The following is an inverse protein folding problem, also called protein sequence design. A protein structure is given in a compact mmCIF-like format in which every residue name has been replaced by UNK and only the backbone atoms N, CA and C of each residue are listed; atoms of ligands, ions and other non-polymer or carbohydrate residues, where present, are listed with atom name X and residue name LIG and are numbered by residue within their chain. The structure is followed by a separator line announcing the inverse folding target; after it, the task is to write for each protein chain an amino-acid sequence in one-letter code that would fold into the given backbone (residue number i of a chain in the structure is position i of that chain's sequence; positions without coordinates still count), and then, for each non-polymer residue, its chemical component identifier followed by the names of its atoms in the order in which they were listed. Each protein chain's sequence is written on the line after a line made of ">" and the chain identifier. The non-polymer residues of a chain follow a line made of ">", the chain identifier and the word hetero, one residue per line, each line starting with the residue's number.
data_IF_270322312099
#
_entry.id   IF_270322312099
#
_cell.length_a   1.000
_cell.length_b   1.000
_cell.length_c   1.000
_cell.angle_alpha   90.00
_cell.angle_beta   90.00
_cell.angle_gamma   90.00
#
_symmetry.space_group_name_H-M   'P 1'
#
loop_
_entity.id
_entity.type
_entity.pdbx_description
1 polymer ?
#
# COMPACT_ATOMS: atom_id res chain seq x y z
N UNK A 1 2.97 36.38 -8.36
CA UNK A 1 1.46 36.13 -8.25
C UNK A 1 1.22 34.86 -9.32
N UNK A 2 1.84 33.80 -9.57
CA UNK A 2 2.10 32.86 -8.42
C UNK A 2 1.36 31.81 -8.70
N UNK A 3 1.10 30.98 -9.54
CA UNK A 3 -0.20 30.12 -9.19
C UNK A 3 -1.73 30.49 -9.74
N UNK A 4 -2.22 30.03 -10.73
CA UNK A 4 -3.83 30.58 -11.26
C UNK A 4 -4.52 29.85 -9.90
N UNK A 5 -4.22 29.94 -8.74
CA UNK A 5 -5.28 29.70 -7.78
C UNK A 5 -6.58 30.80 -7.73
N UNK A 6 -7.88 30.03 -8.00
CA UNK A 6 -9.19 30.88 -7.86
C UNK A 6 -9.25 31.02 -6.22
N UNK A 7 -10.57 31.59 -5.66
CA UNK A 7 -10.96 31.54 -4.85
C UNK A 7 -11.79 30.60 -4.06
N UNK A 8 -12.63 30.12 -4.93
CA UNK A 8 -13.32 28.99 -4.96
C UNK A 8 -11.97 27.79 -4.93
N UNK A 9 -10.98 27.48 -5.24
CA UNK A 9 -10.02 26.71 -4.60
C UNK A 9 -9.54 26.60 -3.54
N UNK A 10 -9.19 27.72 -3.07
CA UNK A 10 -8.40 28.27 -1.48
C UNK A 10 -9.99 28.22 -0.87
N UNK A 11 -10.86 28.37 -0.93
CA UNK A 11 -12.29 28.21 -0.10
C UNK A 11 -12.27 26.47 0.23
N UNK A 12 -11.92 25.83 -0.83
CA UNK A 12 -12.14 23.70 -1.17
C UNK A 12 -10.88 23.75 0.11
N UNK A 13 -10.17 24.25 0.09
CA UNK A 13 -8.43 24.02 0.14
C UNK A 13 -9.14 24.39 2.12
N UNK A 14 -9.33 24.92 1.96
CA UNK A 14 -9.46 25.74 3.86
C UNK A 14 -10.74 24.74 4.20
N UNK A 15 -11.95 24.11 3.77
CA UNK A 15 -12.89 23.55 4.01
C UNK A 15 -14.19 24.82 4.30
N UNK A 16 -14.37 25.92 3.65
CA UNK A 16 -15.03 27.06 4.20
C UNK A 16 -16.25 26.87 3.25
N UNK A 17 -17.05 25.49 3.58
CA UNK A 17 -18.14 25.22 2.58
C UNK A 17 -19.38 26.65 2.24
N UNK A 18 -19.42 27.12 3.31
CA UNK A 18 -20.25 28.07 3.23
C UNK A 18 -19.73 29.27 2.46
N UNK A 19 -18.59 29.79 2.37
CA UNK A 19 -17.93 30.53 1.42
C UNK A 19 -17.75 30.27 -0.35
N UNK A 20 -17.29 28.84 -0.06
CA UNK A 20 -17.50 28.13 -1.61
C UNK A 20 -19.06 28.10 -1.70
N UNK A 21 -20.15 28.01 -1.20
CA UNK A 21 -21.53 28.30 -1.71
C UNK A 21 -21.84 29.40 -2.23
N UNK A 22 -21.09 30.60 -1.05
CA UNK A 22 -21.52 32.19 -1.99
C UNK A 22 -21.01 32.61 -3.08
N UNK A 23 -19.63 31.68 -3.64
CA UNK A 23 -18.58 31.91 -4.60
C UNK A 23 -19.08 31.42 -5.86
N UNK A 24 -19.73 29.80 -5.71
CA UNK A 24 -20.59 29.17 -6.88
C UNK A 24 -22.26 29.87 -6.79
N UNK A 25 -22.60 30.83 -5.88
CA UNK A 25 -23.64 30.97 -6.72
C UNK A 25 -24.03 32.59 -7.23
N UNK A 26 -22.63 33.28 -7.10
CA UNK A 26 -22.46 34.41 -7.39
C UNK A 26 -21.30 33.91 -9.27
N UNK A 27 -20.86 33.30 -9.16
CA UNK A 27 -20.70 32.64 -10.89
C UNK A 27 -19.41 32.21 -10.74
N UNK A 28 -18.60 31.69 -9.45
CA UNK A 28 -17.32 31.04 -9.86
C UNK A 28 -17.04 29.79 -10.58
N UNK A 29 -16.49 29.36 -11.29
CA UNK A 29 -16.37 28.54 -12.31
C UNK A 29 -16.26 27.47 -11.57
N UNK A 30 -16.58 26.12 -11.45
CA UNK A 30 -15.88 24.87 -11.21
C UNK A 30 -14.88 24.20 -11.69
N UNK A 31 -14.62 24.97 -12.92
CA UNK A 31 -13.88 24.03 -14.30
C UNK A 31 -13.13 25.06 -14.30
N UNK A 32 -12.23 25.72 -13.14
CA UNK A 32 -11.29 26.67 -13.43
C UNK A 32 -9.98 25.71 -12.90
N UNK A 33 -9.27 25.64 -13.72
CA UNK A 33 -7.41 24.83 -13.19
C UNK A 33 -7.24 25.69 -12.63
N UNK A 34 -5.98 25.32 -12.21
CA UNK A 34 -4.76 26.17 -11.64
C UNK A 34 -3.66 25.35 -12.40
N UNK A 35 -2.45 26.20 -12.45
CA UNK A 35 -0.99 25.43 -13.27
C UNK A 35 -0.51 24.09 -13.44
N UNK A 36 -1.09 23.30 -12.08
CA UNK A 36 -1.19 21.69 -12.38
C UNK A 36 -2.44 21.20 -12.71
N UNK A 37 -3.33 22.09 -12.99
CA UNK A 37 -4.89 21.41 -13.90
C UNK A 37 -5.20 20.97 -12.46
N UNK A 38 -5.40 21.54 -11.39
CA UNK A 38 -6.35 20.90 -10.29
C UNK A 38 -7.72 21.82 -10.01
N UNK A 39 -8.88 21.15 -9.72
CA UNK A 39 -9.82 21.87 -9.58
C UNK A 39 -9.99 22.20 -8.37
N UNK A 40 -10.93 22.68 -7.37
CA UNK A 40 -11.59 23.21 -6.30
C UNK A 40 -11.62 21.91 -5.72
N UNK A 41 -12.29 20.51 -6.74
CA UNK A 41 -12.16 19.57 -5.87
C UNK A 41 -11.53 18.46 -5.77
N UNK A 42 -10.32 18.58 -5.94
CA UNK A 42 -8.82 18.54 -5.51
C UNK A 42 -8.40 18.94 -4.29
N UNK A 43 -8.65 19.85 -4.28
CA UNK A 43 -7.93 20.63 -3.03
C UNK A 43 -8.65 19.96 -1.86
N UNK A 44 -10.11 20.27 -1.78
CA UNK A 44 -10.92 19.54 -0.72
C UNK A 44 -10.66 18.24 -0.43
N UNK A 45 -10.10 17.44 -1.42
CA UNK A 45 -10.19 15.80 -1.55
C UNK A 45 -9.03 15.86 -0.77
N UNK A 46 -7.82 16.15 -1.32
CA UNK A 46 -6.71 16.54 -0.77
C UNK A 46 -6.18 16.85 0.91
N UNK A 47 -7.18 17.80 1.12
CA UNK A 47 -7.18 18.62 2.61
C UNK A 47 -8.43 17.76 3.43
N UNK A 48 -9.03 16.65 2.88
CA UNK A 48 -10.32 16.35 3.63
C UNK A 48 -11.62 16.51 4.41
N UNK A 49 -11.74 18.15 3.10
CA UNK A 49 -12.90 18.41 3.08
C UNK A 49 -14.16 18.08 2.75
N UNK A 50 -14.66 17.23 3.39
CA UNK A 50 -15.79 16.19 3.21
C UNK A 50 -17.07 17.31 2.36
N UNK A 51 -17.41 18.30 3.17
CA UNK A 51 -18.94 19.22 3.31
C UNK A 51 -18.39 19.95 1.74
N UNK A 52 -17.00 20.20 1.65
CA UNK A 52 -16.64 21.14 0.36
C UNK A 52 -17.03 20.30 -1.10
N UNK A 53 -15.97 18.85 -0.92
CA UNK A 53 -16.58 17.90 -1.76
C UNK A 53 -17.86 17.65 -2.01
N UNK A 54 -18.60 17.71 -1.22
CA UNK A 54 -20.39 17.23 -1.29
C UNK A 54 -20.62 18.30 -1.74
N UNK A 55 -20.53 19.63 -1.37
CA UNK A 55 -20.81 20.85 -2.28
C UNK A 55 -20.60 21.00 -4.07
N UNK A 56 -19.04 20.62 -3.97
CA UNK A 56 -19.06 20.31 -5.63
C UNK A 56 -19.02 19.61 -6.31
N UNK A 57 -19.36 18.40 -5.57
CA UNK A 57 -20.20 17.08 -6.44
C UNK A 57 -21.59 17.90 -6.66
N UNK A 58 -22.06 18.25 -5.70
CA UNK A 58 -23.52 18.56 -6.09
C UNK A 58 -23.67 19.28 -7.06
N UNK A 59 -22.77 20.42 -7.30
CA UNK A 59 -22.97 21.39 -7.99
C UNK A 59 -22.33 21.09 -9.72
N UNK A 60 -21.87 19.85 -10.11
CA UNK A 60 -21.65 18.94 -11.17
C UNK A 60 -20.54 18.86 -11.32
N UNK A 61 -19.18 19.31 -10.34
CA UNK A 61 -17.77 18.80 -10.51
C UNK A 61 -17.69 17.27 -10.91
N UNK A 62 -17.25 17.02 -11.71
CA UNK A 62 -16.75 15.51 -11.57
C UNK A 62 -15.42 15.09 -11.05
N UNK A 63 -15.84 14.10 -9.97
CA UNK A 63 -14.48 13.39 -9.12
C UNK A 63 -13.77 12.25 -9.72
N UNK A 64 -14.00 12.20 -11.03
CA UNK A 64 -13.23 11.01 -11.80
C UNK A 64 -11.84 11.83 -12.86
N UNK A 65 -11.63 13.37 -12.67
CA UNK A 65 -11.10 14.04 -13.36
C UNK A 65 -9.71 14.26 -12.69
N UNK A 66 -8.24 13.95 -13.71
CA UNK A 66 -7.08 13.61 -13.20
C UNK A 66 -6.74 14.95 -13.50
N UNK A 67 -5.86 15.74 -12.72
CA UNK A 67 -4.89 16.66 -12.65
C UNK A 67 -3.96 16.53 -14.03
N UNK A 68 -2.95 17.58 -14.03
CA UNK A 68 -1.70 17.54 -15.08
C UNK A 68 -0.88 15.92 -14.73
N UNK A 69 -0.86 15.91 -13.62
CA UNK A 69 -0.40 14.48 -13.53
C UNK A 69 -1.05 13.16 -13.11
N UNK A 70 -2.17 13.38 -13.65
CA UNK A 70 -3.51 12.15 -14.05
C UNK A 70 -3.83 12.11 -12.31
N UNK A 71 -3.33 12.83 -11.21
CA UNK A 71 -4.12 12.26 -9.84
C UNK A 71 -5.00 12.76 -10.31
N UNK A 72 -6.01 12.13 -9.59
CA UNK A 72 -7.94 11.71 -9.32
C UNK A 72 -8.01 12.62 -8.07
N UNK A 73 -9.11 13.23 -7.63
CA UNK A 73 -9.71 13.65 -5.76
C UNK A 73 -9.46 11.87 -5.46
N UNK A 74 -9.76 10.99 -5.84
CA UNK A 74 -9.82 10.19 -5.17
C UNK A 74 -8.15 9.70 -4.63
N UNK A 75 -7.20 9.49 -5.58
CA UNK A 75 -5.80 9.43 -5.51
C UNK A 75 -5.26 10.10 -4.21
N UNK A 76 -5.75 11.74 -4.59
CA UNK A 76 -5.57 12.44 -3.28
C UNK A 76 -5.87 12.45 -2.15
N UNK A 77 -7.56 12.16 -1.81
CA UNK A 77 -7.41 11.47 -0.43
C UNK A 77 -7.05 10.82 -0.08
N UNK A 78 -6.53 9.76 -0.54
CA UNK A 78 -6.10 8.53 -0.82
C UNK A 78 -4.74 8.36 -0.15
N UNK A 79 -4.05 9.08 -0.92
CA UNK A 79 -2.44 9.90 -0.06
C UNK A 79 -2.28 10.38 1.07
N UNK A 80 -3.27 11.30 1.28
CA UNK A 80 -3.59 11.86 2.71
C UNK A 80 -4.20 11.46 3.94
N UNK A 81 -4.51 10.05 3.25
CA UNK A 81 -5.22 9.57 4.06
C UNK A 81 -6.70 10.18 4.54
N UNK A 82 -7.66 10.73 3.68
CA UNK A 82 -8.82 11.19 4.44
C UNK A 82 -10.08 9.67 4.14
N UNK A 83 -10.03 8.73 5.01
CA UNK A 83 -10.86 8.27 4.76
C UNK A 83 -12.54 7.91 4.58
N UNK A 84 -12.77 8.97 5.01
CA UNK A 84 -13.94 9.80 4.58
C UNK A 84 -14.40 10.46 3.94
N UNK A 85 -13.83 11.13 3.27
CA UNK A 85 -13.55 11.37 1.67
C UNK A 85 -13.51 10.17 0.47
N UNK A 86 -12.42 9.32 0.90
CA UNK A 86 -12.49 8.32 -0.05
C UNK A 86 -13.45 7.63 0.33
N UNK A 87 -14.22 7.42 1.36
CA UNK A 87 -15.08 6.42 1.48
C UNK A 87 -16.33 6.99 0.81
N UNK A 88 -17.16 8.55 0.76
CA UNK A 88 -17.96 8.79 0.19
C UNK A 88 -17.76 9.03 -1.51
N UNK A 89 -16.42 9.47 -1.85
CA UNK A 89 -16.23 9.36 -3.64
C UNK A 89 -16.47 8.03 -4.05
N UNK A 90 -16.50 7.33 -3.33
CA UNK A 90 -16.76 5.61 -3.49
C UNK A 90 -17.94 5.40 -3.49
N UNK A 91 -18.59 5.26 -2.65
CA UNK A 91 -20.14 5.43 -2.17
C UNK A 91 -20.79 6.06 -3.73
N UNK A 92 -20.60 7.16 -3.80
CA UNK A 92 -20.73 8.07 -5.00
C UNK A 92 -20.59 7.97 -6.16
N UNK A 93 -19.93 6.62 -6.44
CA UNK A 93 -19.75 5.92 -8.13
C UNK A 93 -18.31 6.29 -8.60
N UNK A 94 -17.73 7.14 -7.69
CA UNK A 94 -16.24 7.06 -8.39
C UNK A 94 -15.38 5.64 -7.81
N UNK A 95 -15.14 4.76 -9.08
CA UNK A 95 -14.73 3.57 -9.04
C UNK A 95 -13.23 3.64 -8.56
N UNK A 96 -12.96 2.80 -7.60
CA UNK A 96 -11.25 2.39 -7.57
C UNK A 96 -10.89 1.90 -8.56
N UNK A 97 -9.62 2.60 -9.19
CA UNK A 97 -9.27 2.14 -10.66
C UNK A 97 -7.82 1.84 -10.18
N UNK A 98 -7.55 0.74 -10.64
CA UNK A 98 -5.92 0.90 -11.12
C UNK A 98 -5.09 1.71 -12.00
N UNK A 99 -5.72 2.79 -12.43
CA UNK A 99 -5.50 3.54 -13.33
C UNK A 99 -3.92 4.48 -12.81
N UNK A 100 -2.86 5.06 -13.50
CA UNK A 100 -1.78 4.79 -12.81
C UNK A 100 -1.58 6.44 -12.80
N UNK A 101 -1.03 7.03 -12.38
CA UNK A 101 -0.65 8.62 -12.30
C UNK A 101 0.27 8.23 -12.86
N UNK A 102 1.04 9.90 -13.22
CA UNK A 102 2.59 9.82 -13.94
C UNK A 102 3.34 9.28 -13.15
N UNK A 103 3.46 9.19 -12.49
CA UNK A 103 4.84 8.45 -11.80
C UNK A 103 4.28 6.80 -11.09
N UNK A 104 3.41 6.09 -12.32
CA UNK A 104 3.19 4.74 -11.99
C UNK A 104 2.21 4.29 -10.90
N UNK A 105 2.10 5.43 -9.87
CA UNK A 105 0.97 5.14 -8.68
C UNK A 105 -0.94 5.29 -9.12
N UNK A 106 -1.19 3.94 -7.96
CA UNK A 106 -2.64 4.29 -8.16
C UNK A 106 -3.48 4.47 -6.62
N UNK A 107 -4.06 4.74 -6.58
CA UNK A 107 -4.88 4.76 -5.15
C UNK A 107 -4.28 3.99 -3.86
N UNK A 108 -4.23 2.68 -3.96
CA UNK A 108 -3.89 1.88 -3.64
C UNK A 108 -2.34 2.44 -3.05
N UNK A 109 -1.11 2.32 -3.93
CA UNK A 109 0.12 2.28 -4.08
C UNK A 109 0.86 3.72 -3.06
N UNK A 110 -0.33 5.01 -3.09
CA UNK A 110 -0.53 6.04 -2.36
C UNK A 110 -0.37 5.84 -1.10
N UNK A 111 -1.81 5.22 -1.19
CA UNK A 111 -1.85 5.86 0.54
C UNK A 111 -1.07 4.71 1.02
N UNK A 112 -0.80 3.32 0.21
CA UNK A 112 0.33 2.39 1.19
C UNK A 112 1.65 3.07 1.46
N UNK A 113 2.01 3.59 0.28
CA UNK A 113 3.39 4.50 0.41
C UNK A 113 3.28 5.04 1.99
N UNK A 114 2.39 6.13 1.57
CA UNK A 114 1.99 7.12 2.63
C UNK A 114 1.67 6.73 3.97
N UNK A 115 1.69 5.65 4.63
CA UNK A 115 1.21 4.52 5.60
C UNK A 115 -0.33 5.19 6.18
N UNK A 116 -1.08 5.04 4.89
CA UNK A 116 -3.04 5.84 5.21
C UNK A 116 -3.66 4.54 5.97
N UNK A 117 -3.14 3.66 6.69
CA UNK A 117 -3.93 1.90 6.72
C UNK A 117 -5.22 2.13 6.71
N UNK A 118 -6.28 2.85 7.17
CA UNK A 118 -7.67 2.98 7.74
C UNK A 118 -7.81 3.62 6.22
N UNK A 119 -7.27 3.95 5.04
CA UNK A 119 -7.69 4.02 3.61
C UNK A 119 -7.43 3.12 2.95
N UNK A 120 -6.17 2.45 3.26
CA UNK A 120 -5.94 0.92 2.58
C UNK A 120 -7.16 -0.29 2.66
N UNK A 121 -7.28 -0.19 3.97
CA UNK A 121 -8.38 -0.98 4.42
C UNK A 121 -9.58 -0.82 3.46
N UNK A 122 -10.15 0.82 3.46
CA UNK A 122 -10.97 1.03 2.28
C UNK A 122 -11.02 0.28 1.09
N UNK A 123 -9.87 0.88 0.84
CA UNK A 123 -9.48 0.40 -0.87
C UNK A 123 -9.53 -0.69 -1.10
N UNK A 124 -8.88 -1.76 -0.43
CA UNK A 124 -9.04 -3.88 0.25
C UNK A 124 -10.64 -4.15 0.35
N UNK A 125 -11.23 -3.62 0.76
CA UNK A 125 -12.74 -3.98 1.13
C UNK A 125 -13.00 -4.86 0.26
N UNK A 126 -13.82 -5.97 0.35
CA UNK A 126 -13.90 -6.62 -1.20
C UNK A 126 -15.95 -5.95 -1.24
N UNK A 127 -16.68 -5.30 -0.43
CA UNK A 127 -17.83 -4.82 -0.94
C UNK A 127 -17.18 -3.73 -1.88
N UNK A 128 -15.98 -3.17 -2.08
CA UNK A 128 -15.71 -1.97 -2.76
C UNK A 128 -14.94 -2.47 -3.85
N UNK A 129 -14.66 -3.85 -4.66
CA UNK A 129 -13.71 -5.14 -5.24
C UNK A 129 -14.07 -4.57 -6.61
N UNK A 130 -13.96 -4.81 -7.85
CA UNK A 130 -14.44 -4.78 -9.13
C UNK A 130 -14.12 -6.22 -9.42
N UNK A 131 -14.63 -6.73 -9.88
CA UNK A 131 -14.60 -8.51 -9.76
C UNK A 131 -13.99 -8.72 -11.24
N UNK A 132 -13.75 -8.14 -12.20
CA UNK A 132 -13.02 -7.73 -13.26
C UNK A 132 -11.54 -7.32 -13.44
N UNK A 133 -11.34 -6.71 -12.72
CA UNK A 133 -9.93 -6.19 -12.20
C UNK A 133 -8.92 -6.90 -11.68
N UNK A 134 -8.07 -7.57 -12.23
CA UNK A 134 -7.11 -8.05 -11.51
C UNK A 134 -5.84 -7.32 -10.81
N UNK A 135 -6.17 -7.57 -9.37
CA UNK A 135 -5.01 -6.43 -8.91
C UNK A 135 -4.22 -7.16 -8.28
N UNK A 136 -3.62 -8.84 -8.41
CA UNK A 136 -2.30 -9.38 -8.02
C UNK A 136 -1.05 -8.84 -7.77
N UNK A 137 -0.71 -8.21 -8.98
CA UNK A 137 0.44 -7.57 -9.43
C UNK A 137 0.67 -5.84 -9.00
N UNK A 138 -0.36 -5.55 -8.21
CA UNK A 138 -0.46 -4.28 -7.59
C UNK A 138 -0.87 -4.45 -5.72
N UNK A 139 -0.82 -5.55 -5.42
CA UNK A 139 -1.22 -6.37 -4.32
C UNK A 139 0.07 -6.57 -3.70
N UNK A 140 0.98 -7.30 -4.67
CA UNK A 140 2.36 -7.95 -4.24
C UNK A 140 3.02 -7.35 -4.56
N UNK A 141 2.87 -6.18 -5.37
CA UNK A 141 4.01 -4.49 -5.59
C UNK A 141 4.07 -3.67 -4.02
N UNK A 142 3.01 -3.96 -3.54
CA UNK A 142 3.01 -3.00 -2.56
C UNK A 142 3.25 -4.12 -0.93
N UNK A 143 2.73 -5.17 -0.91
CA UNK A 143 3.33 -6.31 0.53
C UNK A 143 4.85 -6.26 -0.15
N UNK A 144 5.51 -6.41 -1.07
CA UNK A 144 7.06 -6.39 -1.27
C UNK A 144 7.67 -4.75 -0.37
N UNK A 145 6.86 -3.41 -0.98
CA UNK A 145 7.21 -2.69 -0.38
C UNK A 145 6.56 -2.40 1.25
N UNK A 146 5.93 -2.90 1.63
CA UNK A 146 5.55 -3.11 3.29
C UNK A 146 6.68 -4.16 4.24
N UNK A 147 7.13 -5.09 3.11
CA UNK A 147 8.28 -5.86 3.72
C UNK A 147 9.50 -5.09 4.28
N UNK A 148 10.03 -4.19 2.78
CA UNK A 148 11.11 -3.54 2.72
C UNK A 148 11.17 -2.00 3.89
N UNK A 149 10.00 -1.71 4.54
CA UNK A 149 9.59 -0.76 5.05
C UNK A 149 9.49 -1.67 6.65
N UNK A 150 9.00 -2.76 7.00
CA UNK A 150 9.16 -3.17 8.20
C UNK A 150 7.71 -3.25 8.56
N UNK A 151 6.92 -2.41 7.71
CA UNK A 151 5.23 -2.38 7.84
C UNK A 151 4.65 -3.65 8.10
N UNK A 152 4.32 -4.48 9.35
CA UNK A 152 3.52 -5.87 9.38
C UNK A 152 2.39 -5.66 9.11
N UNK A 153 1.48 -4.70 10.19
CA UNK A 153 0.16 -4.34 10.05
C UNK A 153 0.00 -4.15 8.52
N UNK A 154 0.52 -3.39 7.33
CA UNK A 154 0.19 -3.29 6.21
C UNK A 154 0.56 -4.68 5.17
N UNK A 155 1.68 -5.12 5.51
CA UNK A 155 1.71 -6.89 4.85
C UNK A 155 0.47 -7.62 4.93
N UNK A 156 -0.22 -7.49 6.31
CA UNK A 156 -1.15 -8.64 6.91
C UNK A 156 -2.48 -8.19 5.98
N UNK A 157 -2.62 -6.65 5.92
CA UNK A 157 -3.74 -5.91 4.73
C UNK A 157 -3.70 -7.00 3.69
N UNK A 158 -2.58 -6.67 3.66
CA UNK A 158 -2.40 -6.94 1.87
C UNK A 158 -2.49 -8.64 1.86
N UNK A 159 -1.80 -9.39 2.25
CA UNK A 159 -1.95 -10.96 2.69
C UNK A 159 -3.84 -11.79 2.78
N UNK A 160 -4.38 -10.83 4.00
CA UNK A 160 -5.49 -10.86 3.79
C UNK A 160 -6.35 -10.61 2.33
N UNK A 161 -6.18 -9.70 1.88
CA UNK A 161 -6.52 -9.09 0.20
C UNK A 161 -6.40 -10.18 -0.83
N UNK A 162 -5.33 -11.46 -0.74
CA UNK A 162 -4.88 -11.77 -1.52
C UNK A 162 -3.69 -12.03 -1.88
N UNK A 163 -2.87 -10.78 -1.35
CA UNK A 163 -1.71 -10.69 -1.95
C UNK A 163 -0.39 -12.49 -1.74
N UNK A 164 0.64 -12.32 -2.62
CA UNK A 164 0.96 -13.37 -1.99
C UNK A 164 2.28 -13.39 -1.61
N UNK A 165 2.24 -14.03 -0.73
CA UNK A 165 3.10 -14.18 0.50
C UNK A 165 4.63 -14.87 -0.59
N UNK A 166 4.85 -15.32 -1.31
CA UNK A 166 6.14 -15.70 -1.91
C UNK A 166 6.59 -15.31 -3.25
N UNK A 167 5.65 -14.03 -3.37
CA UNK A 167 5.78 -13.04 -4.60
C UNK A 167 7.79 -12.62 -4.53
N UNK A 168 7.73 -12.41 -5.43
CA UNK A 168 9.90 -11.75 -5.48
C UNK A 168 10.09 -10.41 -5.54
N UNK A 169 10.64 -10.19 -5.19
CA UNK A 169 11.33 -8.37 -5.82
C UNK A 169 11.84 -8.39 -6.93
N UNK A 170 12.71 -7.31 -7.70
CA UNK A 170 13.29 -7.31 -8.81
C UNK A 170 13.86 -8.01 -9.10
N UNK A 171 15.24 -8.37 -7.97
CA UNK A 171 15.97 -9.31 -7.91
C UNK A 171 15.62 -10.83 -7.90
N UNK A 172 14.14 -11.20 -7.96
CA UNK A 172 13.93 -12.50 -7.56
C UNK A 172 14.33 -12.82 -6.51
N UNK A 173 14.31 -12.33 -5.91
CA UNK A 173 14.38 -12.09 -3.97
C UNK A 173 13.06 -12.46 -2.99
N UNK A 174 13.00 -13.49 -2.54
CA UNK A 174 11.56 -13.47 -1.85
C UNK A 174 11.03 -12.61 -0.91
N UNK A 175 10.29 -12.61 -0.27
CA UNK A 175 9.89 -11.49 0.64
C UNK A 175 10.13 -11.96 1.83
N UNK A 176 9.86 -13.36 2.12
CA UNK A 176 10.30 -13.93 3.09
C UNK A 176 11.73 -13.90 3.60
N UNK A 177 12.84 -13.76 3.21
CA UNK A 177 13.69 -13.75 3.03
C UNK A 177 14.18 -12.48 3.43
N UNK A 178 13.92 -11.35 2.43
CA UNK A 178 13.59 -9.96 2.73
C UNK A 178 13.51 -9.73 4.72
N UNK A 179 12.27 -10.54 4.64
CA UNK A 179 12.02 -10.47 6.31
C UNK A 179 12.88 -10.79 7.33
N UNK A 180 13.69 -12.03 7.08
CA UNK A 180 15.06 -12.44 7.68
C UNK A 180 15.86 -11.67 7.98
N UNK A 181 16.43 -11.13 6.68
CA UNK A 181 17.68 -10.60 6.38
C UNK A 181 17.75 -9.05 7.60
N UNK A 182 16.07 -8.46 7.55
CA UNK A 182 15.95 -7.45 8.30
C UNK A 182 15.58 -7.74 9.58
N UNK A 183 15.49 -8.97 10.14
CA UNK A 183 15.87 -9.66 11.50
C UNK A 183 13.97 -9.88 11.87
N UNK A 184 13.16 -9.24 10.63
CA UNK A 184 11.88 -8.84 11.41
C UNK A 184 10.95 -10.09 11.89
N UNK A 185 11.11 -10.70 13.11
CA UNK A 185 9.85 -11.88 13.61
C UNK A 185 9.11 -11.90 13.13
N UNK A 186 8.18 -10.77 13.55
CA UNK A 186 6.78 -10.85 13.12
C UNK A 186 6.16 -10.35 12.02
N UNK A 187 6.94 -10.05 10.81
CA UNK A 187 7.13 -10.56 9.42
C UNK A 187 6.87 -11.34 8.76
N UNK A 188 8.03 -12.49 9.56
CA UNK A 188 7.93 -13.70 9.02
C UNK A 188 7.10 -14.76 9.49
N UNK A 189 6.81 -14.35 10.77
CA UNK A 189 5.26 -14.97 11.17
C UNK A 189 4.32 -14.94 10.58
N UNK A 190 4.06 -13.91 10.15
CA UNK A 190 3.15 -13.34 8.92
C UNK A 190 3.03 -13.88 7.71
N UNK A 191 4.10 -13.58 7.00
CA UNK A 191 3.92 -14.38 5.48
C UNK A 191 4.27 -15.76 5.97
N UNK A 192 5.04 -16.43 6.48
CA UNK A 192 4.88 -18.03 6.93
C UNK A 192 3.48 -18.39 7.15
N UNK A 193 2.32 -17.74 8.01
CA UNK A 193 1.41 -17.94 8.46
C UNK A 193 -0.07 -17.74 7.38
N UNK A 194 0.32 -16.47 6.50
CA UNK A 194 -0.83 -16.47 4.85
C UNK A 194 0.19 -18.08 3.75
N UNK A 195 0.90 -18.84 4.19
CA UNK A 195 1.65 -19.31 3.25
C UNK A 195 3.02 -19.19 2.30
N UNK A 196 3.57 -18.71 3.24
CA UNK A 196 5.03 -18.54 2.44
C UNK A 196 5.80 -19.63 3.00
N UNK A 197 6.62 -20.21 1.34
CA UNK A 197 7.19 -21.17 2.01
C UNK A 197 8.81 -21.48 2.34
N UNK A 198 8.21 -21.99 3.22
CA UNK A 198 9.94 -22.00 4.18
C UNK A 198 11.08 -22.91 3.69
N UNK A 199 10.72 -23.80 2.61
CA UNK A 199 11.80 -24.23 2.11
C UNK A 199 12.24 -24.07 0.59
N UNK A 200 11.78 -22.84 0.31
CA UNK A 200 12.06 -22.25 -1.17
C UNK A 200 13.65 -21.72 -0.97
N UNK A 201 14.28 -21.76 -2.10
CA UNK A 201 16.03 -21.41 -2.50
C UNK A 201 15.64 -20.25 -3.32
N UNK A 202 16.28 -19.45 -2.91
CA UNK A 202 16.85 -18.47 -3.55
C UNK A 202 17.75 -18.45 -4.60
N UNK A 203 18.53 -17.36 -5.17
CA UNK A 203 19.19 -18.03 -6.31
C UNK A 203 20.46 -18.27 -5.80
N UNK A 204 21.01 -18.11 -4.71
CA UNK A 204 21.84 -18.44 -4.07
C UNK A 204 21.82 -19.97 -3.14
N UNK A 205 20.83 -20.99 -3.65
CA UNK A 205 20.09 -22.40 -3.02
C UNK A 205 20.30 -21.96 -1.59
N UNK A 206 19.87 -20.93 -1.27
CA UNK A 206 20.06 -20.99 -0.02
C UNK A 206 18.34 -20.97 1.07
N UNK A 207 17.98 -21.77 1.75
CA UNK A 207 16.85 -21.77 2.76
C UNK A 207 16.53 -20.62 3.67
N UNK A 208 15.57 -20.38 3.96
CA UNK A 208 14.74 -19.77 4.96
C UNK A 208 15.63 -19.95 5.80
N UNK A 209 16.02 -21.07 6.41
CA UNK A 209 16.79 -21.69 8.14
C UNK A 209 17.87 -21.50 7.71
N UNK A 210 18.88 -21.49 6.39
CA UNK A 210 20.14 -21.10 5.88
C UNK A 210 20.20 -19.62 6.52
N UNK A 211 19.40 -19.13 5.77
CA UNK A 211 19.56 -16.98 5.72
C UNK A 211 19.67 -17.24 7.29
N UNK A 212 18.48 -17.30 7.99
CA UNK A 212 18.11 -16.91 9.26
C UNK A 212 19.39 -17.46 10.37
N UNK A 213 20.33 -18.49 10.39
CA UNK A 213 21.40 -19.03 10.55
C UNK A 213 22.18 -18.38 10.16
N UNK A 214 22.65 -17.80 9.25
CA UNK A 214 23.59 -16.21 8.80
C UNK A 214 23.12 -15.08 9.13
N UNK A 215 22.21 -14.61 9.50
CA UNK A 215 21.78 -13.39 10.42
C UNK A 215 21.90 -13.44 11.94
N UNK A 216 22.64 -14.72 12.77
CA UNK A 216 22.50 -15.15 13.82
C UNK A 216 21.14 -14.85 14.79
N UNK A 217 20.09 -14.74 13.85
CA UNK A 217 19.05 -14.45 14.91
C UNK A 217 18.10 -15.69 15.35
N UNK A 218 18.42 -16.07 16.51
CA UNK A 218 17.88 -17.23 17.17
C UNK A 218 16.58 -17.30 17.48
N UNK A 219 15.48 -16.42 17.56
CA UNK A 219 14.06 -16.36 17.40
C UNK A 219 13.67 -16.33 15.98
N UNK A 220 14.12 -16.03 15.00
CA UNK A 220 13.86 -16.35 13.80
C UNK A 220 14.26 -17.99 13.60
N UNK A 221 14.99 -18.52 13.55
CA UNK A 221 15.81 -19.68 13.67
C UNK A 221 14.93 -20.94 14.66
N UNK A 222 14.60 -20.42 15.93
CA UNK A 222 13.25 -21.26 16.20
C UNK A 222 12.25 -21.40 15.61
N UNK A 223 11.87 -20.01 15.37
CA UNK A 223 10.23 -19.97 14.82
C UNK A 223 10.26 -21.10 13.33
N UNK A 224 11.27 -20.89 12.59
CA UNK A 224 11.23 -21.61 11.02
C UNK A 224 11.50 -22.91 11.35
N UNK A 225 12.61 -23.57 12.75
CA UNK A 225 12.68 -24.71 12.99
C UNK A 225 11.34 -25.49 12.85
N UNK A 226 10.04 -24.62 14.27
CA UNK A 226 9.21 -25.33 14.91
C UNK A 226 8.00 -25.05 13.99
N UNK A 227 8.03 -24.24 12.88
CA UNK A 227 7.14 -24.16 11.76
C UNK A 227 7.08 -25.44 10.69
N UNK A 228 8.47 -25.51 10.45
CA UNK A 228 9.01 -26.92 9.35
C UNK A 228 8.77 -28.01 10.14
N UNK A 229 8.92 -28.43 11.49
CA UNK A 229 8.32 -29.53 11.63
C UNK A 229 6.76 -29.98 11.91
N UNK A 230 6.05 -28.88 12.19
CA UNK A 230 4.32 -28.77 12.26
C UNK A 230 4.17 -29.70 10.56
N UNK A 231 4.95 -28.63 9.81
CA UNK A 231 4.93 -28.86 8.06
C UNK A 231 5.12 -30.31 7.62
N UNK A 232 6.09 -30.95 8.29
CA UNK A 232 6.36 -31.99 7.87
C UNK A 232 7.15 -31.90 6.77
N UNK A 233 7.76 -30.71 6.81
CA UNK A 233 9.09 -30.40 5.69
C UNK A 233 10.18 -30.48 6.33
N UNK A 234 11.25 -31.35 5.70
CA UNK A 234 12.43 -32.04 6.01
C UNK A 234 13.17 -30.66 6.22
N UNK A 235 14.08 -29.80 6.75
CA UNK A 235 14.78 -28.68 6.55
C UNK A 235 16.37 -29.15 6.80
N UNK A 236 16.62 -29.34 5.83
CA UNK A 236 17.48 -30.30 5.03
C UNK A 236 18.78 -29.31 5.21
N UNK A 237 19.72 -29.55 6.12
CA UNK A 237 20.97 -28.60 6.51
C UNK A 237 22.53 -29.34 5.07
N UNK A 238 22.23 -28.76 4.13
CA UNK A 238 22.94 -28.88 3.22
C UNK A 238 24.07 -27.68 3.50
N UNK A 239 25.05 -28.21 3.79
CA UNK A 239 26.50 -27.23 4.63
C UNK A 239 26.58 -26.49 3.67
N UNK A 240 26.70 -24.84 4.34
CA UNK A 240 26.29 -23.72 4.22
C UNK A 240 28.13 -24.03 3.86
N UNK A 241 28.16 -22.83 2.63
CA UNK A 241 30.12 -23.01 1.70
C UNK A 241 31.13 -21.77 2.41
N UNK A 242 30.16 -21.66 3.96
CA UNK A 242 30.75 -20.32 4.13
C UNK A 242 31.35 -21.03 5.98
N UNK A 243 32.88 -20.62 5.80
CA UNK A 243 33.68 -20.91 7.38
C UNK A 243 33.42 -20.65 8.72
N UNK A 244 31.76 -19.79 8.79
CA UNK A 244 31.86 -19.14 9.95
C UNK A 244 30.83 -20.26 11.12
N UNK A 245 30.45 -21.10 10.44
CA UNK A 245 28.83 -21.97 11.10
C UNK A 245 28.75 -23.08 11.49
N UNK A 246 30.63 -23.64 12.54
CA UNK A 246 30.75 -24.32 13.50
C UNK A 246 30.49 -24.57 14.31
N UNK A 247 29.83 -23.77 14.61
CA UNK A 247 29.22 -23.87 16.75
C UNK A 247 27.66 -24.38 16.65
N UNK A 248 26.81 -23.89 15.68
CA UNK A 248 25.19 -24.11 16.16
C UNK A 248 24.92 -25.17 16.00
N UNK A 249 25.52 -26.21 15.08
CA UNK A 249 25.01 -27.99 15.51
C UNK A 249 25.40 -28.46 16.16
N UNK A 250 26.05 -28.09 17.52
CA UNK A 250 26.19 -28.93 18.63
C UNK A 250 24.82 -28.64 19.42
N UNK A 251 23.97 -27.79 19.58
CA UNK A 251 22.91 -27.50 20.26
C UNK A 251 21.50 -27.68 19.90
N UNK A 252 21.20 -28.49 18.68
CA UNK A 252 20.06 -28.63 18.33
C UNK A 252 20.34 -30.28 17.56
N UNK A 253 20.99 -31.09 18.24
CA UNK A 253 20.68 -32.44 18.30
C UNK A 253 20.88 -32.89 19.71
#
# INVERSE_FOLDING_TARGET
>A
LTNQTTLLMEAARRGYAKILAILLDHGASLHAKDTEGNFAIHYAAENGRLKCLQLLMSKGSLAIVGNLSFKTPLMKAAENGHADVVTYLIENGVKITCMLNKNSESELTLAANSNKLEVVKILLNPLYARPYIDRSDELNYVLRLAVEKKNVELAELLLEAGADPNYVNSDDYPCLFTAIDNGDLEMVKSLISYGAYINLLNWDDVTPLMAAIETGNVEIVEYITLAGKFNGVVLTFKALKSSHIFNLQKELI
#
